data_IF_476907633716
#
_entry.id   IF_476907633716
#
_cell.length_a   1.000
_cell.length_b   1.000
_cell.length_c   1.000
_cell.angle_alpha   90.00
_cell.angle_beta   90.00
_cell.angle_gamma   90.00
#
_symmetry.space_group_name_H-M   'P 1'
#
loop_
_entity.id
_entity.type
_entity.pdbx_description
1 polymer ?
#
# COMPACT_ATOMS: atom_id res chain seq x y z
N UNK A 1 4.24 -31.93 -7.18
CA UNK A 1 2.78 -31.51 -7.24
C UNK A 1 2.18 -30.94 -6.29
N UNK A 2 2.09 -31.41 -5.38
CA UNK A 2 1.96 -30.77 -3.62
C UNK A 2 3.21 -30.02 -3.30
N UNK A 3 4.04 -29.65 -3.33
CA UNK A 3 5.04 -28.81 -3.03
C UNK A 3 5.01 -27.38 -4.35
N UNK A 4 4.51 -27.31 -5.34
CA UNK A 4 4.31 -26.32 -6.67
C UNK A 4 3.00 -25.93 -6.02
N UNK A 5 2.03 -26.67 -5.68
CA UNK A 5 0.90 -25.73 -5.26
C UNK A 5 0.87 -25.11 -4.10
N UNK A 6 1.46 -25.39 -2.82
CA UNK A 6 1.56 -25.14 -1.78
C UNK A 6 2.53 -24.22 -2.13
N UNK A 7 3.75 -23.73 -2.63
CA UNK A 7 4.59 -22.70 -3.05
C UNK A 7 4.12 -21.97 -3.74
N UNK A 8 2.77 -22.34 -5.02
CA UNK A 8 2.28 -20.74 -5.19
C UNK A 8 1.39 -20.31 -4.80
N UNK A 9 0.52 -21.14 -3.51
CA UNK A 9 -0.77 -20.33 -2.36
C UNK A 9 -0.44 -19.68 -1.80
N UNK A 10 1.14 -20.15 -1.54
CA UNK A 10 1.91 -19.24 -0.16
C UNK A 10 2.65 -18.00 -1.14
N UNK A 11 2.91 -17.86 -2.28
CA UNK A 11 3.35 -16.79 -2.57
C UNK A 11 1.99 -16.38 -3.09
N UNK A 12 1.13 -16.51 -3.23
CA UNK A 12 0.06 -16.11 -3.85
C UNK A 12 -0.14 -14.99 -2.26
N UNK A 13 -0.72 -15.66 -1.26
CA UNK A 13 -1.01 -15.51 0.30
C UNK A 13 -0.31 -13.95 0.76
N UNK A 14 1.39 -14.44 0.45
CA UNK A 14 2.37 -13.06 0.69
C UNK A 14 2.00 -11.87 -0.34
N UNK A 15 1.41 -11.61 -1.33
CA UNK A 15 1.41 -11.05 -2.25
C UNK A 15 0.12 -10.19 -1.76
N UNK A 16 -1.35 -10.61 -1.70
CA UNK A 16 -2.10 -10.34 -0.82
C UNK A 16 -2.11 -9.57 -0.12
N UNK A 17 -1.31 -9.94 1.09
CA UNK A 17 -1.28 -9.62 2.07
C UNK A 17 -0.54 -8.05 2.45
N UNK A 18 0.24 -8.17 1.52
CA UNK A 18 1.37 -7.23 1.04
C UNK A 18 0.29 -5.84 0.54
N UNK A 19 -0.12 -6.25 -0.48
CA UNK A 19 -1.45 -5.13 -0.55
C UNK A 19 -2.39 -5.17 -0.49
N UNK A 20 -2.92 -5.48 0.50
CA UNK A 20 -4.05 -5.80 1.25
C UNK A 20 -3.56 -4.49 2.71
N UNK A 21 -1.86 -4.67 3.36
CA UNK A 21 -1.49 -3.93 3.86
C UNK A 21 -1.16 -2.05 3.52
N UNK A 22 -0.54 -1.88 2.36
CA UNK A 22 -0.38 -0.98 1.62
C UNK A 22 -1.86 -0.34 1.62
N UNK A 23 -2.74 -0.86 1.07
CA UNK A 23 -3.89 -0.31 0.99
C UNK A 23 -4.66 0.38 2.37
N UNK A 24 -4.52 -0.38 3.27
CA UNK A 24 -5.26 0.03 4.66
C UNK A 24 -4.25 1.03 5.33
N UNK A 25 -2.80 1.57 5.06
CA UNK A 25 -1.95 2.16 5.39
C UNK A 25 -2.30 3.73 4.32
N UNK A 26 -2.52 2.90 2.91
CA UNK A 26 -3.20 4.44 2.31
C UNK A 26 -5.02 5.15 2.50
N UNK A 27 -5.41 3.96 3.30
CA UNK A 27 -7.07 4.69 3.80
C UNK A 27 -6.89 5.19 5.36
N UNK A 28 -5.48 4.84 6.31
CA UNK A 28 -5.51 5.59 7.68
C UNK A 28 -4.72 6.79 7.18
N UNK A 29 -4.94 7.79 7.62
CA UNK A 29 -4.06 8.95 8.07
C UNK A 29 -3.10 9.14 8.51
N UNK A 30 -3.13 7.86 9.43
CA UNK A 30 -1.21 8.15 10.42
C UNK A 30 -0.52 7.07 10.24
N UNK A 31 0.24 7.16 10.18
CA UNK A 31 1.41 6.05 9.92
C UNK A 31 2.12 5.57 10.98
N UNK A 32 1.98 4.21 11.15
CA UNK A 32 2.75 3.81 12.31
C UNK A 32 3.71 3.00 12.33
N UNK A 33 4.63 3.26 10.97
CA UNK A 33 5.80 2.55 10.86
C UNK A 33 6.71 3.44 10.88
N UNK A 34 7.02 3.37 12.56
CA UNK A 34 8.14 4.13 12.73
C UNK A 34 8.76 5.18 12.73
N UNK A 35 8.94 6.09 13.47
CA UNK A 35 8.82 7.57 13.05
C UNK A 35 7.84 8.07 13.47
N UNK A 36 7.92 9.82 13.50
CA UNK A 36 6.94 10.53 13.72
C UNK A 36 6.06 10.65 12.78
N UNK A 37 4.83 10.42 12.65
CA UNK A 37 3.75 10.70 11.66
C UNK A 37 3.70 11.78 10.38
N UNK A 38 3.65 11.13 9.39
CA UNK A 38 3.74 11.73 8.51
C UNK A 38 2.59 11.73 7.49
N UNK A 39 1.89 13.33 7.04
CA UNK A 39 1.25 13.13 6.31
C UNK A 39 1.18 12.45 4.78
N UNK A 40 0.20 11.77 4.22
CA UNK A 40 0.29 11.73 2.60
C UNK A 40 0.97 12.59 1.61
N UNK A 41 2.06 12.09 0.75
CA UNK A 41 2.76 13.33 0.22
C UNK A 41 4.17 13.68 0.41
N UNK A 42 4.19 13.10 1.98
CA UNK A 42 5.66 13.04 2.22
C UNK A 42 6.42 11.50 2.63
N UNK A 43 5.93 10.79 2.19
CA UNK A 43 6.10 9.23 2.40
C UNK A 43 7.24 8.56 1.60
N UNK A 44 7.62 9.26 0.38
CA UNK A 44 8.62 8.90 -1.07
C UNK A 44 8.04 7.41 -0.64
N UNK A 45 6.87 7.11 -1.30
CA UNK A 45 6.12 6.01 -1.72
C UNK A 45 5.44 6.57 -3.39
N UNK A 46 5.41 6.37 -4.47
CA UNK A 46 4.51 6.78 -5.33
C UNK A 46 2.88 6.56 -5.45
N UNK A 47 2.55 4.83 -5.17
CA UNK A 47 1.88 4.93 -4.08
C UNK A 47 0.92 5.30 -3.41
N UNK A 48 1.82 5.81 -2.02
CA UNK A 48 1.03 6.29 -0.85
C UNK A 48 1.06 7.94 -1.10
N UNK A 49 1.87 8.80 -2.23
CA UNK A 49 1.70 9.73 -2.33
C UNK A 49 0.63 10.64 -3.30
N UNK A 50 0.07 9.78 -4.30
CA UNK A 50 -0.83 9.64 -5.09
C UNK A 50 -2.32 9.87 -4.58
N UNK A 51 -3.03 10.84 -4.48
CA UNK A 51 -4.48 10.98 -4.57
C UNK A 51 -4.83 10.84 -5.89
N UNK A 52 -5.61 10.30 -6.37
CA UNK A 52 -6.56 10.77 -7.88
C UNK A 52 -7.93 12.13 -6.93
N UNK A 53 -7.48 13.30 -7.23
CA UNK A 53 -8.22 14.59 -6.92
C UNK A 53 -7.48 15.81 -7.05
N UNK A 54 -6.56 15.91 -7.65
CA UNK A 54 -5.52 16.86 -7.84
C UNK A 54 -5.53 17.40 -9.12
N UNK A 55 -6.67 16.40 -10.09
CA UNK A 55 -6.78 16.88 -11.58
C UNK A 55 -8.03 17.53 -11.93
N UNK A 56 -8.28 18.50 -10.52
CA UNK A 56 -9.81 19.22 -11.48
C UNK A 56 -9.54 20.35 -10.12
N UNK A 57 -8.51 21.03 -10.89
CA UNK A 57 -8.56 22.87 -10.50
C UNK A 57 -7.74 23.43 -11.33
N UNK A 58 -8.34 22.96 -12.68
CA UNK A 58 -8.25 24.30 -13.69
C UNK A 58 -9.37 24.45 -15.14
N UNK A 59 -10.09 24.72 -14.29
CA UNK A 59 -11.10 25.70 -15.06
C UNK A 59 -12.35 26.16 -14.15
#
# INVERSE_FOLDING_TARGET
>A
MMLLTWSYLSAFAVLLGAELNAELERQTPQDTTTGPARSLGERGATVADTKIHAAEKRT
#
